data_IF_135393351138
#
_entry.id   IF_135393351138
#
_cell.length_a   1.000
_cell.length_b   1.000
_cell.length_c   1.000
_cell.angle_alpha   90.00
_cell.angle_beta   90.00
_cell.angle_gamma   90.00
#
_symmetry.space_group_name_H-M   'P 1'
#
loop_
_entity.id
_entity.type
_entity.pdbx_description
1 polymer ?
#
# COMPACT_ATOMS: atom_id res chain seq x y z
N UNK A 1 0.94 -32.95 -39.23
CA UNK A 1 0.76 -33.22 -37.68
C UNK A 1 1.19 -32.12 -37.25
N UNK A 2 2.77 -31.19 -37.11
CA UNK A 2 2.88 -30.36 -36.52
C UNK A 2 1.94 -29.15 -36.30
N UNK A 3 1.25 -29.35 -37.28
CA UNK A 3 0.11 -27.79 -37.68
C UNK A 3 -1.22 -27.54 -36.74
N UNK A 4 -1.31 -28.89 -36.35
CA UNK A 4 -2.42 -29.04 -35.25
C UNK A 4 -2.33 -28.76 -33.78
N UNK A 5 -0.98 -29.31 -33.33
CA UNK A 5 -0.47 -28.76 -31.93
C UNK A 5 0.07 -27.39 -32.13
N UNK A 6 0.59 -26.66 -32.66
CA UNK A 6 1.06 -25.66 -33.16
C UNK A 6 0.32 -24.63 -32.62
N UNK A 7 -1.04 -24.89 -33.20
CA UNK A 7 -2.48 -24.20 -33.54
C UNK A 7 -3.39 -23.97 -31.99
N UNK A 8 -3.10 -25.49 -31.24
CA UNK A 8 -3.92 -25.98 -30.10
C UNK A 8 -2.84 -24.29 -29.05
N UNK A 9 -1.62 -24.65 -29.22
CA UNK A 9 -0.73 -24.70 -28.06
C UNK A 9 -0.89 -22.16 -28.19
N UNK A 10 -0.96 -22.23 -29.56
CA UNK A 10 -1.34 -20.49 -30.25
C UNK A 10 -2.56 -20.35 -29.67
N UNK A 11 -3.43 -20.68 -29.36
CA UNK A 11 -4.73 -20.36 -28.79
C UNK A 11 -4.72 -20.50 -27.44
N UNK A 12 -4.02 -21.56 -26.74
CA UNK A 12 -3.44 -21.33 -25.08
C UNK A 12 -3.12 -20.40 -24.52
N UNK A 13 -1.62 -19.74 -25.34
CA UNK A 13 -0.82 -18.28 -25.04
C UNK A 13 -1.89 -17.60 -24.83
N UNK A 14 -3.03 -17.01 -26.05
CA UNK A 14 -3.95 -16.23 -26.54
C UNK A 14 -4.44 -16.49 -24.99
N UNK A 15 -5.67 -17.68 -25.11
CA UNK A 15 -6.10 -17.80 -23.61
C UNK A 15 -5.62 -16.95 -22.32
N UNK A 16 -4.68 -17.23 -21.96
CA UNK A 16 -4.12 -17.01 -21.21
C UNK A 16 -3.50 -15.65 -20.58
N UNK A 17 -3.08 -15.09 -22.44
CA UNK A 17 -2.80 -13.97 -22.41
C UNK A 17 -3.83 -12.42 -21.91
N UNK A 18 -5.26 -12.92 -22.56
CA UNK A 18 -5.92 -12.65 -22.19
C UNK A 18 -6.75 -12.60 -20.65
N UNK A 19 -6.90 -13.23 -19.83
CA UNK A 19 -7.04 -13.89 -18.40
C UNK A 19 -5.93 -13.27 -17.99
N UNK A 20 -4.51 -12.91 -18.10
CA UNK A 20 -3.75 -11.92 -17.31
C UNK A 20 -4.03 -10.57 -17.90
N UNK A 21 -4.33 -10.29 -18.37
CA UNK A 21 -5.23 -8.96 -18.80
C UNK A 21 -6.21 -8.39 -17.94
N UNK A 22 -7.24 -9.74 -17.87
CA UNK A 22 -8.49 -9.58 -17.12
C UNK A 22 -8.04 -9.02 -15.49
N UNK A 23 -7.15 -10.02 -15.21
CA UNK A 23 -6.76 -9.90 -14.01
C UNK A 23 -6.04 -8.17 -13.64
N UNK A 24 -5.22 -8.45 -14.38
CA UNK A 24 -4.54 -6.77 -14.28
C UNK A 24 -5.44 -5.85 -13.79
N UNK A 25 -6.00 -5.58 -14.98
CA UNK A 25 -7.70 -4.86 -15.05
C UNK A 25 -7.92 -5.00 -13.58
N UNK A 26 -8.33 -5.86 -13.02
CA UNK A 26 -9.64 -5.79 -12.21
C UNK A 26 -8.16 -5.62 -10.58
N UNK A 27 -7.09 -5.87 -10.65
CA UNK A 27 -6.25 -5.73 -9.67
C UNK A 27 -5.96 -4.08 -9.89
N UNK A 28 -6.15 -3.53 -10.85
CA UNK A 28 -5.61 -1.59 -11.05
C UNK A 28 -6.93 -0.97 -10.39
N UNK A 29 -8.35 -1.59 -11.36
CA UNK A 29 -9.36 -1.12 -10.32
C UNK A 29 -9.51 -1.06 -8.50
N UNK A 30 -9.63 -2.02 -8.18
CA UNK A 30 -9.21 -2.44 -6.86
C UNK A 30 -8.02 -1.39 -6.26
N UNK A 31 -7.07 -1.13 -6.66
CA UNK A 31 -6.16 -0.65 -5.97
C UNK A 31 -6.40 1.01 -6.10
N UNK A 32 -7.04 1.67 -7.34
CA UNK A 32 -7.43 2.97 -7.39
C UNK A 32 -8.55 3.11 -6.62
N UNK A 33 -9.16 2.15 -6.03
CA UNK A 33 -10.53 2.16 -4.89
C UNK A 33 -9.83 2.37 -3.74
N UNK A 34 -8.47 1.52 -3.43
CA UNK A 34 -8.20 1.56 -2.32
C UNK A 34 -7.67 2.52 -1.57
N UNK A 35 -7.13 3.34 -2.77
CA UNK A 35 -5.83 4.54 -2.79
C UNK A 35 -6.87 6.24 -2.51
N UNK A 36 -8.02 5.65 -3.50
CA UNK A 36 -9.49 6.97 -3.46
C UNK A 36 -9.83 6.76 -2.23
N UNK A 37 -10.18 5.71 -1.72
CA UNK A 37 -10.92 5.70 -0.40
C UNK A 37 -9.87 5.98 1.11
N UNK A 38 -8.90 5.27 0.88
CA UNK A 38 -7.57 5.79 2.34
C UNK A 38 -7.17 7.00 1.77
N UNK A 39 -7.22 7.80 1.21
CA UNK A 39 -6.99 9.48 0.87
C UNK A 39 -8.31 10.09 1.39
N UNK A 40 -9.22 9.77 1.26
CA UNK A 40 -10.61 10.63 1.28
C UNK A 40 -10.60 10.50 2.51
N UNK A 41 -10.33 9.26 3.84
CA UNK A 41 -10.22 9.16 5.13
C UNK A 41 -9.43 9.93 5.77
N UNK A 42 -7.89 9.69 5.02
CA UNK A 42 -6.96 11.17 5.59
C UNK A 42 -7.11 12.12 5.53
N UNK A 43 -7.76 12.96 4.61
CA UNK A 43 -7.63 14.30 4.29
C UNK A 43 -9.07 15.10 4.84
N UNK A 44 -10.05 14.34 5.54
CA UNK A 44 -11.15 14.50 5.69
C UNK A 44 -10.87 14.25 7.57
N UNK A 45 -11.88 14.96 7.92
CA UNK A 45 -12.26 15.10 9.53
C UNK A 45 -12.94 13.38 9.57
N UNK A 46 -12.21 12.72 10.49
CA UNK A 46 -13.34 11.91 10.73
C UNK A 46 -14.39 11.41 12.21
N UNK A 47 -15.75 11.42 10.98
CA UNK A 47 -16.82 11.70 12.44
C UNK A 47 -17.33 10.30 12.76
N UNK A 48 -18.17 10.70 13.71
CA UNK A 48 -18.62 9.24 14.36
C UNK A 48 -19.82 9.02 13.81
N UNK A 49 -20.29 9.83 12.88
CA UNK A 49 -21.71 9.53 12.35
C UNK A 49 -21.40 9.02 10.61
N UNK A 50 -19.88 8.97 10.10
CA UNK A 50 -19.45 8.77 8.93
C UNK A 50 -19.67 7.69 8.51
N UNK A 51 -20.54 7.63 7.24
CA UNK A 51 -21.34 6.59 6.20
C UNK A 51 -19.74 5.93 5.69
N UNK A 52 -18.98 6.35 5.34
CA UNK A 52 -17.94 6.10 4.99
C UNK A 52 -16.83 5.32 5.67
N UNK A 53 -17.01 4.96 7.10
CA UNK A 53 -16.13 4.25 7.87
C UNK A 53 -17.11 3.14 8.17
N UNK A 54 -16.90 1.97 8.53
CA UNK A 54 -17.45 1.12 8.61
C UNK A 54 -17.49 0.43 10.11
N UNK A 55 -17.11 1.33 11.28
CA UNK A 55 -16.72 1.14 12.51
C UNK A 55 -17.06 2.49 13.21
N UNK A 56 -17.80 2.29 14.15
CA UNK A 56 -18.01 3.47 15.06
C UNK A 56 -17.02 4.40 15.79
N UNK A 57 -16.26 5.24 15.61
CA UNK A 57 -15.46 6.09 16.06
C UNK A 57 -15.88 7.05 17.09
N UNK A 58 -16.01 6.66 18.30
CA UNK A 58 -15.89 7.16 19.47
C UNK A 58 -15.11 8.35 20.22
N UNK A 59 -13.60 7.79 19.85
CA UNK A 59 -12.49 8.35 20.72
C UNK A 59 -11.52 8.83 19.59
N UNK A 60 -10.88 9.94 20.26
CA UNK A 60 -9.34 10.79 19.53
C UNK A 60 -8.30 9.43 19.04
N UNK A 61 -7.82 8.47 19.97
CA UNK A 61 -7.49 7.33 19.49
C UNK A 61 -8.08 6.30 18.56
N UNK A 62 -9.50 5.97 18.54
CA UNK A 62 -9.75 5.34 17.44
C UNK A 62 -9.95 6.20 16.16
N UNK A 63 -9.63 7.72 16.15
CA UNK A 63 -9.74 8.23 14.73
C UNK A 63 -8.27 8.43 14.65
N UNK A 64 -7.66 8.68 15.00
CA UNK A 64 -5.98 7.88 14.64
C UNK A 64 -5.74 7.19 13.95
N UNK A 65 -6.40 5.63 14.85
CA UNK A 65 -6.10 4.53 14.22
C UNK A 65 -6.66 4.64 12.90
N UNK A 66 -7.99 4.93 12.60
CA UNK A 66 -8.56 4.69 11.50
C UNK A 66 -7.51 5.65 10.69
N UNK A 67 -7.07 6.37 11.03
CA UNK A 67 -5.99 7.18 9.40
C UNK A 67 -5.11 6.59 9.49
N UNK A 68 -4.21 6.42 10.26
CA UNK A 68 -3.15 5.32 10.57
C UNK A 68 -3.45 3.93 9.46
N UNK A 69 -4.75 3.44 9.38
CA UNK A 69 -5.42 2.32 8.88
C UNK A 69 -5.79 2.33 7.27
N UNK A 70 -6.00 3.72 7.50
CA UNK A 70 -6.37 4.19 6.18
C UNK A 70 -4.92 4.20 5.34
N UNK A 71 -4.16 4.95 5.77
CA UNK A 71 -2.67 5.37 5.07
C UNK A 71 -1.96 3.51 4.86
N UNK A 72 -2.27 2.52 5.73
CA UNK A 72 -2.34 1.38 5.09
C UNK A 72 -2.98 1.08 3.96
N UNK A 73 -4.24 1.20 3.85
CA UNK A 73 -4.89 0.96 2.34
C UNK A 73 -4.25 1.74 1.66
N UNK A 74 -3.77 3.05 1.16
CA UNK A 74 -3.41 3.97 0.37
C UNK A 74 -1.52 3.29 -0.32
N UNK A 75 -1.18 2.44 1.00
CA UNK A 75 -0.03 1.62 0.39
C UNK A 75 -0.09 0.88 -0.18
N UNK A 76 -1.02 -0.18 0.19
CA UNK A 76 -1.62 -1.73 -0.44
C UNK A 76 -1.58 -1.02 -1.97
N UNK A 77 -3.08 -0.08 -2.30
CA UNK A 77 -3.32 0.19 -3.84
C UNK A 77 -2.18 0.10 -4.18
N UNK A 78 -1.43 1.32 -3.95
CA UNK A 78 -0.23 1.72 -4.76
C UNK A 78 1.02 0.61 -4.86
N UNK A 79 1.08 -0.38 -4.09
CA UNK A 79 1.79 -1.73 -4.26
C UNK A 79 1.49 -2.39 -5.14
N UNK A 80 -0.11 -2.58 -4.95
CA UNK A 80 -0.40 -3.27 -6.15
C UNK A 80 -0.92 -2.58 -7.63
N UNK A 81 -0.68 -1.30 -7.63
CA UNK A 81 -0.59 -0.83 -9.05
C UNK A 81 1.00 -0.77 -9.47
N UNK A 82 2.07 -0.84 -8.59
CA UNK A 82 3.67 -0.88 -8.60
C UNK A 82 3.70 -2.69 -8.98
N UNK A 83 2.84 -3.61 -8.67
CA UNK A 83 2.85 -4.94 -9.05
C UNK A 83 2.48 -5.69 -10.16
N UNK A 84 2.05 -4.39 -10.75
CA UNK A 84 0.74 -4.94 -11.82
C UNK A 84 1.82 -4.18 -13.32
N UNK A 85 2.71 -3.45 -13.06
CA UNK A 85 3.06 -2.33 -13.60
C UNK A 85 5.01 -2.53 -14.14
N UNK A 86 5.46 -2.86 -12.61
CA UNK A 86 6.45 -3.18 -12.60
C UNK A 86 7.18 -4.38 -12.48
N UNK A 87 7.81 -5.06 -13.78
CA UNK A 87 8.39 -6.36 -13.57
C UNK A 87 9.86 -6.63 -12.38
N UNK A 88 9.65 -5.73 -11.81
CA UNK A 88 10.82 -5.38 -11.07
C UNK A 88 11.14 -6.05 -9.56
N UNK A 89 11.68 -7.25 -9.24
CA UNK A 89 11.39 -7.92 -7.81
C UNK A 89 11.94 -6.67 -6.72
N UNK A 90 10.84 -6.43 -6.01
CA UNK A 90 11.20 -5.12 -4.84
C UNK A 90 11.48 -6.32 -3.22
N UNK A 91 12.80 -5.70 -3.04
CA UNK A 91 13.43 -6.11 -1.59
C UNK A 91 12.29 -5.73 -0.58
N UNK A 92 11.83 -6.30 0.14
CA UNK A 92 11.03 -6.61 1.68
C UNK A 92 11.04 -4.78 2.19
N UNK A 93 12.61 -4.47 2.83
CA UNK A 93 12.54 -3.42 2.99
C UNK A 93 11.91 -2.07 2.66
N UNK A 94 12.14 -2.30 1.18
CA UNK A 94 11.17 -1.04 0.14
C UNK A 94 9.43 -1.15 0.04
N UNK A 95 9.01 -2.38 0.39
CA UNK A 95 7.76 -2.71 0.60
C UNK A 95 7.57 -2.12 2.18
N UNK A 96 7.93 -2.40 3.39
CA UNK A 96 7.69 -1.65 4.73
C UNK A 96 8.10 -0.14 4.25
N UNK A 97 9.12 0.45 3.69
CA UNK A 97 9.54 1.90 3.97
C UNK A 97 7.92 2.73 3.48
N UNK A 98 7.02 1.76 2.07
CA UNK A 98 5.79 2.67 1.34
C UNK A 98 5.02 2.69 2.39
N UNK A 99 4.41 1.64 3.15
CA UNK A 99 3.64 1.42 4.19
C UNK A 99 3.85 1.88 5.43
N UNK A 100 4.86 1.93 6.03
CA UNK A 100 5.30 3.09 6.91
C UNK A 100 4.87 4.88 6.71
N UNK A 101 5.75 4.98 5.23
CA UNK A 101 5.31 6.34 5.24
C UNK A 101 4.02 6.79 4.76
N UNK A 102 3.47 6.18 4.08
CA UNK A 102 1.95 6.67 4.38
C UNK A 102 0.76 6.08 5.72
N UNK A 103 0.94 5.39 6.30
CA UNK A 103 0.67 5.29 7.48
C UNK A 103 1.10 6.68 8.53
N UNK A 104 2.52 6.78 8.57
CA UNK A 104 2.61 7.90 9.10
C UNK A 104 2.04 9.55 8.03
N UNK A 105 2.17 9.27 6.82
CA UNK A 105 1.48 10.92 6.36
C UNK A 105 -0.37 10.54 6.63
N UNK A 106 -0.73 9.30 7.25
CA UNK A 106 -2.10 9.27 7.57
C UNK A 106 -2.07 10.09 9.59
N UNK A 107 -0.57 9.81 9.83
CA UNK A 107 -0.91 10.20 11.49
C UNK A 107 -0.54 11.59 11.55
N UNK A 108 0.08 12.28 10.07
CA UNK A 108 0.60 13.74 10.30
C UNK A 108 -0.74 14.68 9.58
N UNK A 109 -2.05 13.61 9.29
CA UNK A 109 -3.02 14.59 8.80
C UNK A 109 -4.22 14.34 10.32
N UNK A 110 -3.87 13.02 10.84
CA UNK A 110 -4.16 12.99 12.54
C UNK A 110 -4.29 14.12 13.47
N UNK A 111 -2.79 14.71 13.47
CA UNK A 111 -2.46 15.50 14.34
C UNK A 111 -3.17 16.96 14.06
N UNK A 112 -3.36 17.08 12.56
CA UNK A 112 -4.27 18.33 12.53
C UNK A 112 -5.40 18.25 12.73
N UNK A 113 -6.33 16.72 12.84
CA UNK A 113 -7.52 17.19 12.64
C UNK A 113 -8.05 15.94 14.45
N UNK A 114 -7.77 15.24 14.78
CA UNK A 114 -7.78 14.18 15.97
C UNK A 114 -7.00 15.56 16.95
N UNK A 115 -6.15 15.74 17.07
CA UNK A 115 -5.09 16.46 17.77
C UNK A 115 -4.18 15.81 18.49
N UNK A 116 -3.65 16.24 19.58
CA UNK A 116 -2.43 15.64 20.22
C UNK A 116 -2.69 14.83 21.50
N UNK A 117 -2.84 13.36 21.31
CA UNK A 117 -3.27 12.23 22.33
C UNK A 117 -1.66 11.87 22.68
N UNK A 118 -1.41 11.10 23.81
CA UNK A 118 -0.05 10.78 24.36
C UNK A 118 -0.01 9.44 23.03
N UNK A 119 -1.34 8.52 22.67
CA UNK A 119 -1.13 7.66 21.81
C UNK A 119 -0.88 8.01 20.41
N UNK A 120 -0.99 8.61 20.09
CA UNK A 120 -0.96 9.37 18.56
C UNK A 120 1.06 10.25 18.60
N UNK A 121 1.06 10.77 19.23
CA UNK A 121 2.69 11.16 19.72
C UNK A 121 3.54 9.96 19.62
N UNK A 122 3.20 9.34 20.67
CA UNK A 122 3.94 7.95 20.81
C UNK A 122 3.97 7.21 19.49
N UNK A 123 3.27 7.10 18.85
CA UNK A 123 2.79 6.14 17.66
C UNK A 123 3.72 6.62 16.15
N UNK A 124 3.27 7.88 16.22
CA UNK A 124 4.15 8.83 15.72
C UNK A 124 5.36 8.96 15.21
N UNK A 125 6.17 8.99 16.94
CA UNK A 125 7.29 8.82 17.07
C UNK A 125 8.20 7.33 17.03
N UNK A 126 7.45 6.54 17.05
CA UNK A 126 7.55 5.33 17.00
C UNK A 126 7.96 4.57 15.33
N UNK A 127 6.72 5.13 14.64
CA UNK A 127 6.54 5.18 12.98
C UNK A 127 7.69 5.55 12.44
N UNK A 128 8.11 6.92 12.97
CA UNK A 128 9.17 8.13 12.60
C UNK A 128 10.66 7.02 12.52
N UNK A 129 10.52 6.80 13.70
CA UNK A 129 12.27 5.72 14.07
C UNK A 129 12.18 4.66 13.32
N UNK A 130 11.30 3.76 13.19
CA UNK A 130 11.02 2.36 12.49
C UNK A 130 11.18 3.25 11.08
N UNK A 131 11.12 4.01 9.95
CA UNK A 131 10.99 4.57 9.12
C UNK A 131 12.87 4.83 8.83
N UNK A 132 13.20 5.59 9.78
CA UNK A 132 14.82 5.62 9.51
C UNK A 132 15.44 4.45 9.91
N UNK A 133 15.08 3.73 10.70
CA UNK A 133 15.89 2.18 10.75
C UNK A 133 15.70 1.46 9.81
N UNK A 134 14.72 1.89 8.86
CA UNK A 134 14.39 0.92 7.58
C UNK A 134 15.24 1.39 6.33
N UNK A 135 15.29 2.90 6.26
CA UNK A 135 15.99 3.67 5.40
C UNK A 135 17.72 3.08 5.12
N UNK A 136 17.82 3.12 6.55
CA UNK A 136 19.19 3.33 6.98
C UNK A 136 19.74 1.34 6.39
N UNK A 137 18.84 0.33 6.75
CA UNK A 137 19.09 -0.95 6.58
C UNK A 137 18.88 -1.07 4.84
N UNK A 138 18.02 -0.56 4.02
CA UNK A 138 17.95 -0.30 2.82
C UNK A 138 18.82 0.35 1.92
N UNK A 139 19.56 0.97 2.51
CA UNK A 139 20.82 1.65 2.03
C UNK A 139 21.66 0.63 2.15
N UNK A 140 22.25 0.13 3.28
CA UNK A 140 23.21 -0.38 3.78
C UNK A 140 23.22 -1.73 2.69
N UNK A 141 22.17 -2.56 2.41
CA UNK A 141 21.87 -3.55 1.43
C UNK A 141 22.10 -2.98 -0.08
N UNK A 142 21.96 -2.02 -0.42
CA UNK A 142 21.81 -1.75 -1.87
C UNK A 142 23.82 -1.54 -1.82
N UNK A 143 24.28 -1.24 -0.82
CA UNK A 143 25.64 -1.29 -1.28
C UNK A 143 26.42 -2.12 -0.73
N UNK A 144 26.07 -3.88 -0.76
CA UNK A 144 26.21 -5.01 -0.63
C UNK A 144 26.90 -4.96 -1.91
N UNK A 145 28.14 -5.31 -2.83
CA UNK A 145 28.19 -6.05 -3.41
C UNK A 145 27.39 -7.23 -3.60
N UNK A 146 26.99 -7.59 -4.97
CA UNK A 146 26.37 -8.99 -5.30
C UNK A 146 27.60 -9.46 -5.83
N UNK A 147 27.96 -10.50 -5.11
CA UNK A 147 29.01 -11.80 -4.62
C UNK A 147 28.34 -12.37 -6.11
N UNK A 148 27.23 -12.20 -7.06
CA UNK A 148 26.98 -13.76 -8.18
C UNK A 148 27.24 -13.41 -9.31
N UNK A 149 28.78 -13.58 -9.54
CA UNK A 149 28.93 -13.93 -10.73
C UNK A 149 28.77 -15.17 -11.77
#
# INVERSE_FOLDING_TARGET
MANHWSYKLYNFFIYVGYFMIVIRAFLFVISIIAIAYGLFIILNPVTPDSMVIPIQVSSIEEAAIVRSLSGFHVACGYLTLRSIYSSSKVQIPSILIYIVSFMLFGKIFGLFYDGFSLYSIATTLFGLLCLIALRIIQIHRKNQISYDL
#
